data_IF_218071347729
#
_entry.id   IF_218071347729
#
_cell.length_a   1.000
_cell.length_b   1.000
_cell.length_c   1.000
_cell.angle_alpha   90.00
_cell.angle_beta   90.00
_cell.angle_gamma   90.00
#
_symmetry.space_group_name_H-M   'P 1'
#
loop_
_entity.id
_entity.type
_entity.pdbx_description
1 polymer ?
#
# COMPACT_ATOMS: atom_id res chain seq x y z
N UNK A 1 -13.09 20.42 9.46
CA UNK A 1 -13.98 20.25 7.60
C UNK A 1 -15.33 21.26 8.00
N UNK A 2 -15.33 21.56 6.97
CA UNK A 2 -16.62 22.32 6.33
C UNK A 2 -17.42 21.48 5.68
N UNK A 3 -18.64 21.61 6.41
CA UNK A 3 -19.68 20.84 6.38
C UNK A 3 -20.11 21.54 5.05
N UNK A 4 -19.91 21.38 3.09
CA UNK A 4 -21.05 21.89 2.63
C UNK A 4 -22.08 21.61 2.35
N UNK A 5 -22.65 22.33 2.39
CA UNK A 5 -24.36 22.63 2.25
C UNK A 5 -24.61 22.56 1.00
N UNK A 6 -25.26 21.40 0.64
CA UNK A 6 -26.16 21.00 -0.62
C UNK A 6 -26.79 22.27 -0.82
N UNK A 7 -26.58 22.91 -2.30
CA UNK A 7 -27.32 24.08 -2.85
C UNK A 7 -28.28 23.11 -3.70
N UNK A 8 -29.65 24.35 -3.55
CA UNK A 8 -30.51 23.95 -4.66
C UNK A 8 -30.09 24.98 -5.69
N UNK A 9 -30.09 24.25 -7.22
CA UNK A 9 -30.29 24.93 -8.13
C UNK A 9 -31.75 25.21 -9.12
N UNK A 10 -32.51 25.98 -8.54
CA UNK A 10 -34.26 26.15 -8.88
C UNK A 10 -34.20 27.52 -8.23
N UNK A 11 -35.44 28.40 -8.95
CA UNK A 11 -35.65 29.70 -8.96
C UNK A 11 -36.77 29.54 -7.95
N UNK A 12 -37.26 28.35 -7.22
CA UNK A 12 -38.44 28.65 -6.52
C UNK A 12 -38.43 29.59 -5.29
N UNK A 13 -36.87 29.60 -4.56
CA UNK A 13 -37.01 30.70 -4.08
C UNK A 13 -37.28 31.99 -4.31
N UNK A 14 -37.18 32.66 -5.65
CA UNK A 14 -37.64 33.73 -5.93
C UNK A 14 -38.67 33.84 -6.37
N UNK A 15 -39.39 32.94 -6.71
CA UNK A 15 -40.98 32.21 -7.02
C UNK A 15 -41.66 32.22 -5.68
N UNK A 16 -40.92 32.44 -4.54
CA UNK A 16 -42.10 32.46 -2.98
C UNK A 16 -42.35 31.05 -2.37
N UNK A 17 -41.67 29.80 -2.92
CA UNK A 17 -42.05 28.67 -3.21
C UNK A 17 -40.82 28.08 -1.88
N UNK A 18 -41.89 28.01 -0.65
CA UNK A 18 -40.66 27.49 0.74
C UNK A 18 -40.72 26.12 0.88
N UNK A 19 -41.06 25.62 0.43
CA UNK A 19 -41.03 23.52 0.33
C UNK A 19 -40.80 22.99 -1.25
N UNK A 20 -39.53 23.72 -1.10
CA UNK A 20 -39.21 22.90 -2.56
C UNK A 20 -38.75 21.61 -2.34
N UNK A 21 -39.46 20.75 -3.46
CA UNK A 21 -38.77 19.56 -3.56
C UNK A 21 -37.78 19.07 -4.78
N UNK A 22 -37.18 20.20 -5.52
CA UNK A 22 -35.98 20.04 -6.39
C UNK A 22 -34.82 19.42 -5.75
N UNK A 23 -34.00 18.87 -6.41
CA UNK A 23 -32.60 17.92 -6.29
C UNK A 23 -31.72 19.26 -5.90
N UNK A 24 -30.67 18.94 -4.99
CA UNK A 24 -29.82 19.62 -4.18
C UNK A 24 -28.67 18.90 -4.50
N UNK A 25 -27.95 19.94 -5.20
CA UNK A 25 -26.50 19.90 -5.67
C UNK A 25 -25.49 20.37 -5.15
N UNK A 26 -24.02 19.35 -4.60
CA UNK A 26 -23.10 20.12 -4.04
C UNK A 26 -22.66 21.37 -4.62
N UNK A 27 -21.92 22.40 -4.17
CA UNK A 27 -20.93 22.92 -4.92
C UNK A 27 -19.75 22.70 -5.92
N UNK A 28 -19.73 21.38 -5.56
CA UNK A 28 -18.41 20.43 -6.28
C UNK A 28 -18.79 18.87 -6.46
N UNK A 29 -18.91 19.29 -7.93
CA UNK A 29 -19.98 17.83 -8.50
C UNK A 29 -19.13 17.18 -8.30
N UNK A 30 -17.98 16.84 -8.36
CA UNK A 30 -16.69 15.99 -8.43
C UNK A 30 -16.61 15.37 -7.18
N UNK A 31 -16.71 15.63 -6.33
CA UNK A 31 -16.72 15.06 -4.49
C UNK A 31 -18.06 14.36 -4.24
N UNK A 32 -17.73 13.47 -2.97
CA UNK A 32 -18.76 12.84 -2.55
C UNK A 32 -18.79 12.42 -1.41
N UNK A 33 -19.36 11.45 -0.43
CA UNK A 33 -19.34 11.17 0.67
C UNK A 33 -18.60 10.15 1.09
N UNK A 34 -17.47 10.02 1.40
CA UNK A 34 -16.54 9.10 2.32
C UNK A 34 -16.17 8.71 3.56
N UNK A 35 -15.48 8.15 4.49
CA UNK A 35 -15.56 7.63 5.76
C UNK A 35 -14.30 7.47 6.19
N UNK A 36 -13.99 8.79 7.11
CA UNK A 36 -12.71 8.55 8.02
C UNK A 36 -12.67 7.83 9.36
N UNK A 37 -11.49 6.62 8.86
CA UNK A 37 -12.11 5.83 9.92
C UNK A 37 -10.93 6.35 11.33
N UNK A 38 -10.05 7.43 11.15
CA UNK A 38 -9.65 7.91 12.07
C UNK A 38 -10.30 8.88 13.27
N UNK A 39 -11.07 9.49 12.53
CA UNK A 39 -12.01 10.19 13.31
C UNK A 39 -13.65 9.58 13.40
N UNK A 40 -14.03 8.63 13.39
CA UNK A 40 -15.05 7.48 13.09
C UNK A 40 -16.44 8.72 12.63
N UNK A 41 -16.46 8.98 11.44
CA UNK A 41 -17.33 10.20 10.83
C UNK A 41 -17.19 10.23 9.27
N UNK A 42 -18.56 10.52 8.75
CA UNK A 42 -18.62 10.59 7.45
C UNK A 42 -17.66 12.31 7.13
N UNK A 43 -17.34 12.44 5.85
CA UNK A 43 -16.94 13.73 5.11
C UNK A 43 -17.18 13.80 3.83
N UNK A 44 -18.01 14.83 3.00
CA UNK A 44 -17.40 15.15 2.17
C UNK A 44 -16.66 15.56 1.24
N UNK A 45 -15.79 15.20 -0.02
CA UNK A 45 -14.54 15.83 -0.30
C UNK A 45 -14.01 14.66 -1.30
N UNK A 46 -12.64 14.25 -1.19
CA UNK A 46 -11.86 13.63 -2.22
C UNK A 46 -10.61 12.91 -1.28
N UNK A 47 -10.59 11.93 -2.08
CA UNK A 47 -9.30 11.08 -1.41
C UNK A 47 -7.79 11.20 -2.61
N UNK A 48 -6.91 11.41 -1.72
CA UNK A 48 -5.40 11.87 -2.33
C UNK A 48 -4.85 10.70 -2.12
N UNK A 49 -4.64 9.98 -3.41
CA UNK A 49 -3.43 8.64 -3.47
C UNK A 49 -2.11 9.57 -4.12
N UNK A 50 -1.37 9.63 -3.30
CA UNK A 50 0.00 9.60 -3.24
C UNK A 50 1.01 8.46 -3.93
N UNK A 51 1.47 8.52 -4.99
CA UNK A 51 2.88 7.76 -5.16
C UNK A 51 3.98 8.23 -4.57
N UNK A 52 4.55 7.56 -3.88
CA UNK A 52 5.69 8.42 -3.62
C UNK A 52 7.31 7.14 -3.11
N UNK A 53 8.23 7.96 -3.97
CA UNK A 53 9.29 7.28 -3.90
C UNK A 53 10.33 6.67 -2.23
N UNK A 54 10.35 5.66 -1.98
CA UNK A 54 10.34 4.72 -1.08
C UNK A 54 11.98 5.13 -0.50
N UNK A 55 12.67 5.61 -1.30
CA UNK A 55 14.10 5.92 -0.61
C UNK A 55 14.60 7.57 -0.60
N UNK A 56 13.27 8.49 -1.46
CA UNK A 56 13.79 9.78 -0.89
C UNK A 56 12.46 10.59 0.21
N UNK A 57 11.73 9.86 0.14
CA UNK A 57 10.29 9.75 0.55
C UNK A 57 9.34 11.10 0.08
N UNK A 58 9.90 11.33 -1.39
CA UNK A 58 9.64 12.54 -2.19
C UNK A 58 8.28 11.83 -2.89
N UNK A 59 7.10 12.96 -3.15
CA UNK A 59 5.91 12.23 -3.90
C UNK A 59 6.51 12.44 -5.52
N UNK A 60 5.84 11.41 -6.00
CA UNK A 60 6.15 11.13 -7.51
C UNK A 60 4.64 11.59 -8.47
N UNK A 61 4.05 11.30 -7.70
CA UNK A 61 2.25 11.62 -8.95
C UNK A 61 1.21 11.57 -7.77
N UNK A 62 0.87 12.19 -7.78
CA UNK A 62 -0.85 12.69 -7.55
C UNK A 62 -2.03 11.92 -7.89
N UNK A 63 -2.74 11.30 -7.31
CA UNK A 63 -4.65 11.54 -7.82
C UNK A 63 -5.73 11.73 -7.06
N UNK A 64 -6.14 12.44 -7.46
CA UNK A 64 -7.62 12.99 -6.63
C UNK A 64 -8.54 12.32 -7.40
N UNK A 65 -9.17 11.51 -6.65
CA UNK A 65 -10.79 11.05 -6.84
C UNK A 65 -11.57 11.39 -6.03
N UNK A 66 -12.90 11.01 -6.27
CA UNK A 66 -14.04 11.39 -5.42
C UNK A 66 -13.94 10.44 -3.85
N UNK A 67 -14.07 10.47 -2.75
CA UNK A 67 -14.27 9.93 -1.55
C UNK A 67 -14.78 8.78 -1.10
N UNK A 68 -15.73 8.82 -2.00
CA UNK A 68 -16.29 7.28 -2.45
C UNK A 68 -15.66 6.14 -3.49
N UNK A 69 -14.74 6.20 -3.92
CA UNK A 69 -14.11 5.25 -4.21
C UNK A 69 -12.93 4.84 -3.36
N UNK A 70 -13.31 3.35 -3.80
CA UNK A 70 -12.01 2.58 -2.50
C UNK A 70 -10.57 2.44 -3.19
N UNK A 71 -9.65 2.54 -2.08
CA UNK A 71 -8.19 2.74 -2.07
C UNK A 71 -7.71 1.75 -3.37
N UNK A 72 -8.14 0.80 -3.73
CA UNK A 72 -7.82 0.10 -4.41
C UNK A 72 -7.80 0.79 -5.93
N UNK A 73 -8.59 1.14 -6.51
CA UNK A 73 -9.20 1.95 -7.53
C UNK A 73 -8.18 2.95 -7.75
N UNK A 74 -8.01 3.96 -6.49
CA UNK A 74 -7.49 5.34 -6.70
C UNK A 74 -5.99 4.75 -6.95
N UNK A 75 -5.20 3.90 -6.53
CA UNK A 75 -3.94 3.28 -6.80
C UNK A 75 -3.76 2.91 -8.16
N UNK A 76 -4.43 2.06 -8.86
CA UNK A 76 -4.48 2.14 -10.43
C UNK A 76 -4.53 3.18 -11.24
N UNK A 77 -5.39 3.80 -10.98
CA UNK A 77 -5.59 5.61 -11.58
C UNK A 77 -4.61 5.89 -11.69
N UNK A 78 -4.27 6.12 -9.99
CA UNK A 78 -2.82 7.06 -9.89
C UNK A 78 -1.55 6.77 -10.56
N UNK A 79 -1.13 5.05 -10.94
CA UNK A 79 -0.41 4.60 -11.30
C UNK A 79 -0.21 4.12 -12.79
N UNK A 80 -1.30 4.10 -13.67
CA UNK A 80 -1.80 4.18 -14.91
C UNK A 80 -1.54 5.75 -15.52
N UNK A 81 -1.69 6.92 -14.61
CA UNK A 81 -1.74 7.94 -15.23
C UNK A 81 -0.56 8.23 -14.71
N UNK A 82 0.69 8.11 -13.99
CA UNK A 82 1.97 8.21 -13.59
C UNK A 82 3.16 8.03 -14.78
N UNK A 83 2.78 6.09 -15.13
CA UNK A 83 3.50 6.26 -16.35
C UNK A 83 3.11 6.61 -17.78
N UNK A 84 1.93 7.19 -17.59
CA UNK A 84 1.64 7.87 -19.25
C UNK A 84 2.49 9.22 -19.43
N UNK A 85 2.16 10.03 -17.98
CA UNK A 85 3.36 11.31 -18.08
C UNK A 85 4.47 11.19 -17.72
N UNK A 86 4.87 9.77 -17.13
CA UNK A 86 6.69 9.78 -17.09
C UNK A 86 6.66 8.51 -17.39
N UNK A 87 6.90 8.34 -18.97
CA UNK A 87 7.03 6.52 -19.21
C UNK A 87 8.46 6.41 -19.34
N UNK A 88 9.91 7.54 -18.77
CA UNK A 88 10.49 6.83 -18.86
C UNK A 88 10.83 6.63 -17.05
N UNK A 89 9.89 6.80 -16.16
CA UNK A 89 10.14 6.45 -14.49
C UNK A 89 10.06 4.94 -14.46
N UNK A 90 10.98 4.45 -14.03
CA UNK A 90 11.13 2.39 -13.89
C UNK A 90 11.38 2.57 -12.56
N UNK A 91 9.82 1.43 -12.59
CA UNK A 91 9.01 1.72 -10.98
C UNK A 91 9.98 -0.12 -10.99
N UNK A 92 10.53 -0.39 -10.25
CA UNK A 92 11.66 -1.98 -9.58
C UNK A 92 10.50 -2.50 -8.71
N UNK A 93 10.38 -2.03 -7.88
CA UNK A 93 9.58 -2.34 -6.61
C UNK A 93 8.31 -1.74 -6.07
N UNK A 94 7.18 -2.29 -5.32
CA UNK A 94 5.54 -1.93 -5.63
C UNK A 94 5.15 -2.42 -4.04
N UNK A 95 5.27 -0.98 -2.82
CA UNK A 95 5.09 -1.51 -1.58
C UNK A 95 3.71 -0.79 -1.17
N UNK A 96 2.73 -1.74 -1.45
CA UNK A 96 1.52 -1.53 -0.95
C UNK A 96 0.89 -2.42 0.75
N UNK A 97 0.13 -1.65 1.38
CA UNK A 97 -0.77 -2.07 2.33
C UNK A 97 -1.62 -3.64 1.91
N UNK A 98 -2.60 -3.88 2.97
CA UNK A 98 -3.12 -5.20 2.87
C UNK A 98 -4.43 -4.81 2.07
N UNK A 99 -4.86 -3.93 1.87
CA UNK A 99 -5.96 -3.58 0.82
C UNK A 99 -6.07 -3.75 -0.33
N UNK A 100 -4.78 -3.31 -0.93
CA UNK A 100 -4.04 -3.94 -2.29
C UNK A 100 -3.96 -5.45 -2.34
N UNK A 101 -4.16 -5.95 -1.38
CA UNK A 101 -4.01 -7.79 -1.44
C UNK A 101 -4.62 -8.44 -1.87
N UNK A 102 -4.72 -8.28 -3.85
CA UNK A 102 -5.97 -8.89 -4.51
C UNK A 102 -4.70 -9.49 -5.86
N UNK A 103 -5.00 -10.63 -6.62
CA UNK A 103 -4.61 -11.43 -7.62
C UNK A 103 -3.87 -10.44 -8.63
N UNK A 104 -4.93 -9.62 -9.34
CA UNK A 104 -4.68 -8.69 -10.56
C UNK A 104 -3.63 -7.89 -9.91
N UNK A 105 -3.18 -7.36 -8.77
CA UNK A 105 -2.35 -6.64 -8.95
C UNK A 105 -0.16 -7.08 -8.85
N UNK A 106 -0.58 -8.67 -8.67
CA UNK A 106 0.49 -9.33 -8.21
C UNK A 106 0.86 -9.82 -9.96
N UNK A 107 -0.26 -10.56 -10.64
CA UNK A 107 0.14 -10.28 -11.75
C UNK A 107 0.19 -9.53 -12.89
N UNK A 108 -0.39 -7.94 -12.41
CA UNK A 108 0.26 -6.82 -13.28
C UNK A 108 1.78 -6.76 -12.86
N UNK A 109 1.96 -6.90 -11.40
CA UNK A 109 3.30 -6.91 -11.04
C UNK A 109 4.32 -7.78 -12.09
N UNK A 110 3.84 -9.11 -11.86
CA UNK A 110 4.96 -9.85 -13.05
C UNK A 110 4.79 -9.57 -14.56
N UNK A 111 3.83 -8.81 -14.94
CA UNK A 111 3.84 -8.48 -16.26
C UNK A 111 4.82 -7.37 -16.50
N UNK A 112 4.58 -6.42 -15.75
CA UNK A 112 5.52 -5.18 -15.90
C UNK A 112 6.98 -5.69 -15.32
N UNK A 113 7.75 -6.74 -14.86
CA UNK A 113 8.72 -7.11 -14.16
C UNK A 113 8.56 -6.12 -12.65
N UNK A 114 7.90 -6.14 -11.80
CA UNK A 114 7.91 -5.49 -10.67
C UNK A 114 7.93 -6.46 -9.83
N UNK A 115 8.98 -6.34 -8.80
CA UNK A 115 8.30 -7.06 -7.22
C UNK A 115 7.66 -6.28 -6.53
N UNK A 116 6.62 -7.17 -6.41
CA UNK A 116 5.13 -6.58 -5.21
C UNK A 116 5.93 -7.47 -3.72
N UNK A 117 5.61 -5.50 -2.61
CA UNK A 117 5.82 -5.98 -1.45
C UNK A 117 4.36 -5.44 -0.83
N UNK A 118 3.42 -6.52 -0.79
CA UNK A 118 1.88 -6.27 -0.43
C UNK A 118 1.89 -7.10 0.88
N UNK A 119 1.48 -6.43 1.95
CA UNK A 119 1.08 -7.24 3.54
C UNK A 119 -0.13 -8.53 2.77
N UNK A 120 -0.53 -9.77 3.51
CA UNK A 120 -1.41 -10.06 3.10
C UNK A 120 -2.66 -9.63 4.18
N UNK A 121 -3.91 -9.61 3.18
CA UNK A 121 -4.96 -9.50 3.89
C UNK A 121 -5.90 -10.97 4.52
N UNK A 122 -6.34 -11.11 5.47
CA UNK A 122 -6.45 -12.44 6.52
C UNK A 122 -7.82 -12.42 5.58
N UNK A 123 -8.66 -11.67 4.99
CA UNK A 123 -10.59 -11.81 4.52
C UNK A 123 -11.31 -11.99 5.78
N UNK A 124 -11.22 -11.18 6.85
CA UNK A 124 -12.16 -11.92 8.05
C UNK A 124 -11.12 -12.78 8.88
N UNK A 125 -10.24 -12.58 9.08
CA UNK A 125 -9.44 -13.33 10.23
C UNK A 125 -8.77 -14.98 9.38
N UNK A 126 -9.63 -15.08 8.71
CA UNK A 126 -9.70 -16.86 8.49
C UNK A 126 -8.05 -16.60 7.68
N UNK A 127 -7.06 -17.39 8.02
CA UNK A 127 -6.19 -17.95 7.24
C UNK A 127 -6.04 -18.47 5.77
N UNK A 128 -5.56 -17.97 4.94
CA UNK A 128 -6.19 -18.63 3.19
C UNK A 128 -5.23 -20.69 3.70
N UNK A 129 -6.48 -20.74 2.95
CA UNK A 129 -6.45 -22.47 2.60
C UNK A 129 -5.24 -22.36 1.69
N UNK A 130 -4.39 -23.26 1.42
CA UNK A 130 -3.83 -23.75 0.61
C UNK A 130 -3.61 -25.14 0.47
N UNK A 131 -4.52 -25.90 -0.75
CA UNK A 131 -4.74 -27.41 -0.67
C UNK A 131 -5.19 -27.68 0.83
N UNK A 132 -5.37 -29.18 1.01
CA UNK A 132 -6.57 -29.75 1.97
C UNK A 132 -5.55 -30.15 3.18
N UNK A 133 -4.18 -30.01 3.07
CA UNK A 133 -2.87 -30.51 3.75
C UNK A 133 -2.35 -29.49 5.21
N UNK A 134 -2.83 -28.18 4.94
CA UNK A 134 -2.49 -27.10 5.27
C UNK A 134 -2.68 -25.99 5.44
N UNK A 135 -2.75 -25.21 6.23
CA UNK A 135 -3.21 -23.52 6.07
C UNK A 135 -1.71 -22.32 6.30
N UNK A 136 -2.26 -21.13 5.83
CA UNK A 136 -1.23 -20.25 5.59
C UNK A 136 -1.52 -19.42 6.41
N UNK A 137 -0.47 -18.52 7.32
CA UNK A 137 -0.57 -17.77 8.52
C UNK A 137 -0.06 -16.42 7.57
N UNK A 138 -0.48 -15.19 8.19
CA UNK A 138 -0.07 -14.07 7.88
C UNK A 138 1.13 -13.80 6.99
N UNK A 139 2.07 -14.12 7.69
CA UNK A 139 3.09 -13.86 6.93
C UNK A 139 3.84 -14.94 5.60
N UNK A 140 2.50 -15.79 5.29
CA UNK A 140 2.98 -16.69 3.92
C UNK A 140 3.89 -17.86 4.50
N UNK A 141 3.59 -18.36 6.52
CA UNK A 141 4.56 -19.60 6.25
C UNK A 141 3.39 -20.86 7.13
N UNK A 142 3.53 -21.77 5.99
CA UNK A 142 2.83 -22.91 6.05
C UNK A 142 2.37 -23.57 7.68
N UNK A 143 0.95 -23.35 8.23
CA UNK A 143 0.49 -24.21 9.56
C UNK A 143 0.25 -25.45 8.93
N UNK A 144 1.14 -26.20 9.99
CA UNK A 144 0.82 -27.97 9.86
C UNK A 144 -1.07 -28.46 9.88
N UNK A 145 -1.23 -29.87 9.97
CA UNK A 145 -2.65 -30.06 10.47
C UNK A 145 -2.67 -30.37 11.97
N UNK A 146 -1.04 -30.23 12.91
CA UNK A 146 -1.06 -30.19 14.42
C UNK A 146 -1.21 -29.07 14.71
N UNK A 147 -0.98 -27.64 13.71
CA UNK A 147 -1.47 -26.35 14.28
C UNK A 147 0.05 -26.11 14.36
N UNK A 148 1.66 -26.41 14.51
CA UNK A 148 2.59 -25.65 14.24
C UNK A 148 2.79 -24.87 12.66
N UNK A 149 3.77 -23.86 13.22
CA UNK A 149 4.18 -23.12 12.49
C UNK A 149 5.06 -23.86 11.87
N UNK A 150 5.70 -24.02 10.23
CA UNK A 150 6.61 -24.57 10.10
C UNK A 150 7.80 -23.43 9.72
N UNK A 151 9.29 -24.26 9.32
CA UNK A 151 10.24 -23.42 9.54
C UNK A 151 10.33 -23.53 8.40
N UNK A 152 10.82 -22.94 8.04
CA UNK A 152 11.80 -22.19 6.60
C UNK A 152 13.08 -22.89 6.36
N UNK A 153 13.60 -23.73 5.67
CA UNK A 153 14.27 -24.63 5.08
C UNK A 153 15.25 -23.83 3.88
N UNK A 154 15.04 -22.79 3.42
CA UNK A 154 15.55 -22.33 1.98
C UNK A 154 14.37 -22.23 1.04
N UNK A 155 15.20 -21.09 0.05
CA UNK A 155 14.91 -20.78 -1.46
C UNK A 155 15.27 -21.35 -2.49
N UNK A 156 14.73 -22.73 -3.30
CA UNK A 156 15.47 -22.53 -4.17
C UNK A 156 15.02 -21.95 -5.78
N UNK A 157 15.63 -21.01 -6.32
CA UNK A 157 15.17 -19.51 -6.72
C UNK A 157 14.92 -20.41 -8.36
N UNK A 158 16.15 -21.55 -8.58
CA UNK A 158 16.43 -21.81 -9.74
C UNK A 158 14.68 -22.68 -9.72
N UNK A 159 14.29 -23.10 -9.51
CA UNK A 159 13.13 -24.10 -9.35
C UNK A 159 11.60 -22.62 -8.99
N UNK A 160 11.69 -21.70 -8.26
CA UNK A 160 10.88 -20.52 -8.19
C UNK A 160 10.13 -21.71 -6.86
N UNK A 161 10.90 -21.78 -5.94
CA UNK A 161 10.02 -22.57 -4.69
C UNK A 161 11.03 -22.53 -3.47
N UNK A 162 9.99 -22.11 -2.07
CA UNK A 162 10.56 -21.93 -1.04
C UNK A 162 10.09 -23.76 -0.26
N UNK A 163 10.94 -23.88 0.34
CA UNK A 163 11.15 -25.43 1.26
C UNK A 163 10.68 -25.14 3.06
N UNK A 164 9.72 -25.37 3.37
CA UNK A 164 9.73 -25.58 4.32
C UNK A 164 9.82 -26.67 5.51
N UNK A 165 9.96 -27.15 6.73
CA UNK A 165 9.95 -28.27 7.12
C UNK A 165 9.72 -28.50 8.39
N UNK A 166 8.84 -29.30 9.14
CA UNK A 166 8.22 -29.39 10.61
C UNK A 166 9.28 -28.89 11.40
N UNK A 167 9.03 -27.98 12.63
CA UNK A 167 9.28 -27.46 13.52
C UNK A 167 9.64 -28.35 14.70
N UNK A 168 9.08 -29.60 14.79
CA UNK A 168 9.07 -30.50 15.95
C UNK A 168 9.77 -32.16 15.42
N UNK A 169 10.51 -31.64 14.89
CA UNK A 169 11.42 -32.63 14.43
C UNK A 169 12.56 -32.15 15.14
N UNK A 170 13.31 -33.31 15.60
CA UNK A 170 14.14 -33.16 16.21
C UNK A 170 15.69 -34.27 15.86
N UNK A 171 16.91 -33.74 16.17
CA UNK A 171 17.82 -34.75 15.62
C UNK A 171 18.58 -35.19 17.54
N UNK A 172 18.75 -35.81 18.19
CA UNK A 172 19.46 -36.74 19.12
C UNK A 172 19.87 -37.94 18.62
N UNK A 173 21.44 -37.84 18.91
CA UNK A 173 22.05 -39.44 18.94
C UNK A 173 21.79 -39.62 17.45
N UNK A 174 22.04 -38.75 16.27
CA UNK A 174 22.21 -39.56 14.91
C UNK A 174 20.78 -39.87 14.48
N UNK A 175 19.66 -39.63 15.66
CA UNK A 175 18.27 -40.44 15.26
C UNK A 175 17.39 -39.23 15.17
N UNK A 176 16.83 -38.99 14.09
CA UNK A 176 15.81 -38.23 13.01
C UNK A 176 14.34 -38.92 13.82
N UNK A 177 14.09 -37.67 14.71
CA UNK A 177 12.43 -38.42 14.93
C UNK A 177 11.33 -37.07 15.19
N UNK A 178 10.42 -37.68 15.04
CA UNK A 178 9.09 -36.43 15.03
C UNK A 178 8.72 -36.61 16.47
N UNK A 179 8.53 -35.53 17.68
CA UNK A 179 7.70 -35.44 18.59
C UNK A 179 6.21 -34.71 18.58
N UNK A 180 5.70 -35.44 17.76
CA UNK A 180 4.33 -35.28 17.47
C UNK A 180 3.50 -36.23 18.19
N UNK A 181 2.49 -36.44 18.71
CA UNK A 181 1.72 -37.21 19.08
C UNK A 181 1.10 -38.17 18.24
N UNK A 182 0.56 -37.58 16.86
CA UNK A 182 0.45 -37.63 15.73
C UNK A 182 1.34 -37.46 14.54
N UNK A 183 1.77 -38.34 14.52
CA UNK A 183 2.74 -37.79 12.95
C UNK A 183 2.14 -37.65 11.24
N UNK A 184 2.27 -36.17 11.17
CA UNK A 184 1.83 -35.99 9.88
C UNK A 184 2.34 -36.69 8.62
N UNK A 185 2.97 -37.44 9.06
CA UNK A 185 4.37 -37.69 7.82
C UNK A 185 5.38 -39.45 8.06
N UNK A 186 5.35 -40.32 7.69
CA UNK A 186 6.07 -41.23 7.54
C UNK A 186 7.32 -41.12 7.39
N UNK A 187 7.94 -39.87 7.09
CA UNK A 187 9.27 -39.57 6.18
C UNK A 187 10.32 -39.02 7.52
N UNK A 188 11.40 -39.73 7.55
CA UNK A 188 12.67 -39.99 8.65
C UNK A 188 12.69 -38.50 9.00
N UNK A 189 12.32 -37.08 7.35
CA UNK A 189 12.89 -36.13 8.22
C UNK A 189 11.57 -35.35 8.57
N UNK A 190 10.38 -35.90 8.82
CA UNK A 190 9.00 -35.62 8.95
C UNK A 190 8.76 -34.55 7.86
N UNK A 191 7.30 -33.83 7.80
CA UNK A 191 7.05 -32.78 7.35
C UNK A 191 7.50 -32.15 6.37
N UNK A 192 7.79 -32.22 4.73
CA UNK A 192 8.27 -31.00 4.11
C UNK A 192 7.26 -30.23 3.07
N UNK A 193 7.22 -28.65 2.94
CA UNK A 193 6.03 -28.51 2.03
C UNK A 193 6.95 -27.55 1.30
N UNK A 194 6.95 -27.48 0.12
CA UNK A 194 7.12 -26.98 -1.19
C UNK A 194 6.07 -25.82 -1.70
N UNK A 195 6.13 -24.52 -1.21
CA UNK A 195 5.68 -23.30 -1.83
C UNK A 195 5.85 -22.89 -3.15
N UNK A 196 5.42 -22.75 -4.23
CA UNK A 196 5.96 -22.73 -5.77
C UNK A 196 5.42 -21.08 -6.30
N UNK A 197 5.89 -20.04 -5.81
CA UNK A 197 6.00 -19.13 -6.11
C UNK A 197 4.71 -18.61 -7.78
N UNK A 198 4.91 -19.31 -8.45
CA UNK A 198 3.98 -19.42 -9.77
C UNK A 198 2.45 -19.91 -9.32
N UNK A 199 2.26 -20.81 -8.06
CA UNK A 199 1.48 -21.45 -7.63
C UNK A 199 0.00 -20.68 -7.69
N UNK A 200 0.54 -19.79 -6.63
CA UNK A 200 -0.28 -18.59 -5.93
C UNK A 200 0.47 -17.01 -5.58
N UNK A 201 1.27 -16.36 -6.52
CA UNK A 201 1.69 -15.01 -6.20
C UNK A 201 1.73 -14.34 -4.90
N UNK A 202 -0.01 -14.73 -4.78
CA UNK A 202 -0.10 -13.84 -3.80
C UNK A 202 -0.28 -14.36 -2.38
N UNK A 203 0.11 -15.17 -2.16
CA UNK A 203 0.41 -16.92 -0.99
C UNK A 203 2.21 -16.38 -1.16
N UNK A 204 2.57 -16.40 -2.17
CA UNK A 204 4.24 -16.87 -2.28
C UNK A 204 5.41 -16.00 -2.66
N UNK A 205 5.07 -14.80 -1.89
CA UNK A 205 6.47 -13.91 -2.97
C UNK A 205 7.33 -14.35 -2.68
N UNK A 206 8.59 -13.97 -3.95
CA UNK A 206 9.65 -13.50 -3.84
C UNK A 206 10.31 -12.32 -3.49
N UNK A 207 11.36 -11.93 -2.55
CA UNK A 207 11.48 -12.84 -1.14
C UNK A 207 10.24 -13.21 -0.80
N UNK A 208 10.31 -14.01 0.18
CA UNK A 208 9.33 -14.53 1.36
C UNK A 208 9.13 -13.53 2.25
N UNK A 209 7.68 -12.97 2.65
CA UNK A 209 7.23 -11.99 3.56
C UNK A 209 7.62 -12.51 4.60
N UNK A 210 8.11 -14.13 5.30
CA UNK A 210 8.74 -14.34 6.83
C UNK A 210 10.22 -13.97 6.48
N UNK A 211 10.69 -13.50 5.74
CA UNK A 211 12.30 -13.06 5.20
C UNK A 211 12.87 -12.10 6.02
N UNK A 212 14.11 -11.49 6.41
CA UNK A 212 14.43 -10.53 6.82
C UNK A 212 14.41 -9.43 5.80
N UNK A 213 14.88 -10.01 4.89
CA UNK A 213 14.94 -9.13 3.47
C UNK A 213 13.66 -8.25 3.10
N UNK A 214 12.36 -9.25 3.29
CA UNK A 214 11.23 -8.70 2.89
C UNK A 214 10.64 -7.51 3.77
N UNK A 215 11.14 -8.19 5.20
CA UNK A 215 10.80 -7.24 6.49
C UNK A 215 10.97 -5.79 6.06
N UNK A 216 12.37 -5.54 5.53
CA UNK A 216 13.43 -4.74 5.78
C UNK A 216 12.73 -3.53 4.07
N UNK A 217 12.38 -4.32 3.47
CA UNK A 217 12.16 -3.56 2.07
C UNK A 217 10.87 -2.84 2.13
N UNK A 218 9.68 -3.67 3.23
CA UNK A 218 8.62 -4.09 3.43
C UNK A 218 8.21 -2.17 4.23
N UNK A 219 8.77 -2.21 5.38
CA UNK A 219 9.38 -1.48 5.97
C UNK A 219 9.24 0.05 5.60
N UNK A 220 10.43 0.68 4.57
CA UNK A 220 10.52 1.31 3.56
C UNK A 220 8.59 2.30 3.05
N UNK A 221 7.56 1.02 2.84
CA UNK A 221 6.24 1.55 2.73
C UNK A 221 5.82 3.10 3.93
N UNK A 222 6.60 2.71 5.21
CA UNK A 222 6.30 3.91 5.93
C UNK A 222 6.51 5.74 5.10
N UNK A 223 7.01 5.22 4.08
CA UNK A 223 7.66 6.90 3.59
C UNK A 223 6.31 7.87 3.02
N UNK A 224 5.81 6.90 2.59
CA UNK A 224 4.44 7.59 2.39
C UNK A 224 3.58 8.28 3.19
N UNK A 225 3.90 7.44 4.50
CA UNK A 225 3.04 8.33 5.79
C UNK A 225 4.06 9.61 5.92
N UNK A 226 5.27 9.42 5.81
CA UNK A 226 6.31 10.49 6.02
C UNK A 226 5.93 11.54 5.50
N UNK A 227 5.28 11.49 3.99
CA UNK A 227 5.51 12.82 2.80
C UNK A 227 3.95 12.97 3.11
N UNK A 228 2.95 12.47 3.11
CA UNK A 228 1.03 12.54 3.76
C UNK A 228 1.28 13.83 5.16
N UNK A 229 2.49 12.92 6.09
CA UNK A 229 2.47 13.66 6.85
C UNK A 229 3.49 15.57 7.07
N UNK A 230 4.20 15.43 5.69
CA UNK A 230 4.41 17.14 5.33
C UNK A 230 3.40 17.81 4.64
N UNK A 231 2.83 16.92 3.87
CA UNK A 231 1.25 17.54 2.95
C UNK A 231 0.80 17.97 4.05
N UNK A 232 -0.23 17.48 5.07
CA UNK A 232 -1.00 17.85 5.94
C UNK A 232 -1.00 18.80 6.53
N UNK A 233 0.69 18.59 7.68
CA UNK A 233 0.93 19.43 8.80
C UNK A 233 1.80 20.63 8.47
N UNK A 234 2.57 19.93 7.52
CA UNK A 234 3.63 21.44 7.27
C UNK A 234 3.16 22.04 6.33
N UNK A 235 2.31 21.78 5.29
CA UNK A 235 1.90 22.38 4.21
C UNK A 235 0.54 22.93 4.42
N UNK A 236 0.06 22.28 5.28
CA UNK A 236 -1.54 22.28 5.33
C UNK A 236 -2.50 22.36 4.43
N UNK A 237 -2.19 20.95 3.28
CA UNK A 237 -2.95 20.78 2.80
C UNK A 237 -4.49 20.70 2.48
N UNK A 238 -5.06 20.40 3.71
CA UNK A 238 -6.62 20.12 3.88
C UNK A 238 -7.07 21.65 4.68
N UNK A 239 -6.73 22.44 4.93
CA UNK A 239 -6.75 23.40 5.16
C UNK A 239 -7.35 24.60 3.47
N UNK A 240 -7.18 24.17 2.22
CA UNK A 240 -7.24 24.86 1.49
C UNK A 240 -8.68 24.74 1.37
N UNK A 241 -9.64 25.86 1.07
CA UNK A 241 -10.88 25.74 0.65
C UNK A 241 -11.20 26.37 -0.66
N UNK A 242 -10.81 25.50 -1.30
CA UNK A 242 -10.97 25.16 -2.93
C UNK A 242 -12.44 24.33 -3.52
N UNK A 243 -13.31 24.80 -4.59
CA UNK A 243 -14.28 24.35 -4.84
C UNK A 243 -13.99 23.88 -6.06
N UNK A 244 -13.14 23.16 -6.55
CA UNK A 244 -12.79 22.73 -7.73
C UNK A 244 -11.75 21.83 -7.93
N UNK A 245 -11.92 20.40 -8.59
CA UNK A 245 -10.68 19.23 -8.36
C UNK A 245 -9.29 20.24 -9.01
N UNK A 246 -9.42 21.08 -10.15
CA UNK A 246 -8.56 22.00 -10.45
C UNK A 246 -7.76 22.57 -9.90
N UNK A 247 -8.62 23.56 -8.68
CA UNK A 247 -7.84 24.48 -7.65
C UNK A 247 -7.04 23.73 -6.55
N UNK A 248 -7.57 22.21 -6.35
CA UNK A 248 -7.08 20.89 -5.79
C UNK A 248 -5.68 20.83 -6.20
N UNK A 249 -5.99 20.79 -7.43
CA UNK A 249 -4.71 19.89 -8.11
C UNK A 249 -3.39 21.18 -8.15
N UNK A 250 -3.72 22.28 -8.56
CA UNK A 250 -2.79 23.97 -8.00
C UNK A 250 -2.48 23.99 -6.84
N UNK A 251 -2.88 23.37 -5.56
CA UNK A 251 -2.52 24.12 -4.38
C UNK A 251 -1.35 22.73 -4.19
N UNK A 252 -2.08 20.97 -4.66
CA UNK A 252 -1.26 20.47 -3.96
C UNK A 252 0.18 20.40 -4.68
N UNK A 253 0.06 20.43 -6.11
CA UNK A 253 1.25 20.58 -7.36
C UNK A 253 2.49 21.54 -6.42
N UNK A 254 1.70 22.98 -5.95
CA UNK A 254 2.29 23.75 -5.42
C UNK A 254 3.18 23.11 -3.88
N UNK A 255 2.26 22.43 -3.19
CA UNK A 255 3.25 22.05 -2.15
C UNK A 255 4.12 20.87 -2.34
N UNK A 256 3.32 20.02 -3.25
CA UNK A 256 5.04 18.83 -3.96
C UNK A 256 5.92 19.50 -4.49
N UNK A 257 6.04 20.77 -5.53
CA UNK A 257 6.92 21.68 -5.57
C UNK A 257 8.01 21.92 -4.51
N UNK A 258 7.65 22.47 -3.30
CA UNK A 258 7.61 22.80 -2.21
C UNK A 258 8.88 21.30 -1.53
N UNK A 259 7.84 20.77 -1.51
CA UNK A 259 8.39 19.27 -0.92
C UNK A 259 10.06 19.07 -1.62
N UNK A 260 9.61 18.80 -3.18
CA UNK A 260 11.57 18.81 -3.91
C UNK A 260 12.26 19.93 -3.66
N UNK A 261 11.67 21.24 -3.88
CA UNK A 261 13.04 22.77 -3.07
C UNK A 261 13.62 22.14 -2.07
N UNK A 262 12.89 21.64 -1.18
CA UNK A 262 13.09 21.46 0.42
C UNK A 262 14.35 20.18 0.49
N UNK A 263 14.00 18.99 -0.42
CA UNK A 263 15.02 18.10 -0.65
C UNK A 263 16.16 18.41 -1.28
N UNK A 264 15.93 19.28 -2.29
CA UNK A 264 17.22 20.11 -3.36
C UNK A 264 18.65 19.94 -1.93
N UNK A 265 19.82 19.62 -2.53
CA UNK A 265 20.54 19.62 -1.53
C UNK A 265 20.89 21.05 -1.41
N UNK A 266 20.37 22.22 -0.28
CA UNK A 266 20.64 23.41 -0.17
C UNK A 266 21.94 22.84 0.76
N UNK A 267 23.06 23.73 0.09
CA UNK A 267 24.67 23.76 0.46
C UNK A 267 24.23 23.57 2.18
N UNK A 268 24.91 22.49 2.51
CA UNK A 268 25.34 22.73 4.03
C UNK A 268 25.72 24.30 4.10
N UNK A 269 25.73 24.93 5.61
CA UNK A 269 26.06 26.28 5.78
C UNK A 269 27.24 26.45 5.55
N UNK A 270 28.50 25.50 6.06
CA UNK A 270 29.81 25.31 5.51
C UNK A 270 29.86 25.59 3.83
N UNK A 271 28.71 25.11 3.13
CA UNK A 271 29.10 25.22 1.66
C UNK A 271 28.43 26.69 1.00
N UNK A 272 27.24 27.02 2.12
CA UNK A 272 27.15 28.28 1.84
C UNK A 272 27.84 29.13 2.38
N UNK A 273 28.62 29.45 2.98
CA UNK A 273 29.57 30.22 3.26
C UNK A 273 30.48 30.00 2.54
N UNK A 274 31.12 29.33 1.72
CA UNK A 274 32.27 29.43 0.67
C UNK A 274 31.30 30.13 -0.61
N UNK A 275 30.11 29.45 -0.88
CA UNK A 275 29.33 30.40 -2.30
C UNK A 275 29.46 31.76 -1.68
N UNK A 276 28.96 32.28 -0.32
CA UNK A 276 29.13 33.88 -0.15
C UNK A 276 30.39 34.42 -0.31
N UNK A 277 31.57 33.65 -0.18
CA UNK A 277 33.18 34.03 -0.10
C UNK A 277 33.35 34.04 -1.52
N UNK A 278 32.87 33.02 -2.61
CA UNK A 278 33.58 32.98 -4.05
C UNK A 278 32.63 34.37 -4.85
N UNK A 279 31.48 34.76 -4.11
CA UNK A 279 31.41 35.69 -5.05
C UNK A 279 31.12 37.41 -4.60
N UNK A 280 32.32 37.42 -3.21
CA UNK A 280 32.62 38.55 -2.50
C UNK A 280 33.68 39.07 -2.62
#
# INVERSE_FOLDING_TARGET
MHRERKKRICDCKENGITDCKCDRYFSQPDCDIGWDSSRDCFYHGYDLYMLVDSQSDLPVFPHFSCASKHDSHGFLHAFFRMKSFLPNYKVSKLLLDSAHDAMPYYQYCKRENITPFIDLNGKGGRPPVYKDDFTIDSDGVPICRAGCRMRRDGTEVAKGRTKFKCPKISKKNGCISCTCDNPCSDAKYGRTVHLVMNDNPRLFNNPPRSSKEWKLEYNARTSVERSNKREKLDFKLEDGRHRSTKMWYCRLYHILMLQHLDAWDLPSESSLQKLILDVA
#
